data_IF_384277683292
#
_entry.id   IF_384277683292
#
_cell.length_a   1.000
_cell.length_b   1.000
_cell.length_c   1.000
_cell.angle_alpha   90.00
_cell.angle_beta   90.00
_cell.angle_gamma   90.00
#
_symmetry.space_group_name_H-M   'P 1'
#
loop_
_entity.id
_entity.type
_entity.pdbx_description
1 polymer ?
#
# COMPACT_ATOMS: atom_id res chain seq x y z
N UNK A 1 10.30 1.15 -4.80
CA UNK A 1 9.24 0.57 -4.57
C UNK A 1 9.07 -1.33 -4.76
N UNK A 2 9.55 -0.85 -5.78
CA UNK A 2 9.61 -2.78 -6.83
C UNK A 2 9.98 -3.22 -5.75
N UNK A 3 11.36 -3.39 -5.88
CA UNK A 3 12.48 -4.23 -4.89
C UNK A 3 12.04 -4.38 -3.78
N UNK A 4 11.39 -3.30 -2.85
CA UNK A 4 10.86 -3.88 -1.82
C UNK A 4 10.21 -4.51 -1.53
N UNK A 5 8.71 -4.34 -2.64
CA UNK A 5 7.70 -5.63 -2.93
C UNK A 5 8.17 -6.73 -2.86
N UNK A 6 9.00 -7.00 -4.21
CA UNK A 6 9.88 -8.28 -4.23
C UNK A 6 10.08 -9.12 -3.35
N UNK A 7 11.08 -8.28 -2.64
CA UNK A 7 11.63 -8.62 -1.47
C UNK A 7 11.04 -8.98 -0.52
N UNK A 8 9.61 -8.71 0.06
CA UNK A 8 8.70 -8.97 0.70
C UNK A 8 7.83 -10.26 0.66
N UNK A 9 7.44 -10.55 -0.93
CA UNK A 9 7.22 -11.70 -0.84
C UNK A 9 7.65 -12.53 -1.81
N UNK A 10 9.33 -12.80 -1.17
CA UNK A 10 10.14 -13.20 -2.03
C UNK A 10 10.67 -13.80 -3.35
N UNK A 11 10.22 -13.18 -4.28
CA UNK A 11 10.20 -12.99 -5.59
C UNK A 11 11.70 -12.64 -6.18
N UNK A 12 12.47 -13.50 -6.61
CA UNK A 12 13.74 -13.36 -7.56
C UNK A 12 13.76 -13.14 -8.59
N UNK A 13 12.69 -13.31 -9.37
CA UNK A 13 12.83 -13.50 -11.06
C UNK A 13 11.99 -12.10 -11.25
N UNK A 14 12.43 -11.54 -12.90
CA UNK A 14 11.62 -10.20 -12.50
C UNK A 14 10.47 -10.54 -13.72
N UNK A 15 10.05 -12.13 -13.93
CA UNK A 15 9.36 -12.28 -14.74
C UNK A 15 7.53 -11.54 -14.52
N UNK A 16 8.04 -10.62 -12.80
CA UNK A 16 6.16 -10.44 -12.16
C UNK A 16 6.22 -8.87 -12.49
N UNK A 17 7.40 -8.70 -12.83
CA UNK A 17 8.06 -7.57 -12.36
C UNK A 17 6.51 -5.85 -13.26
N UNK A 18 6.12 -6.31 -13.82
CA UNK A 18 4.96 -5.45 -14.38
C UNK A 18 3.75 -5.83 -14.12
N UNK A 19 3.14 -6.67 -13.54
CA UNK A 19 2.24 -7.65 -12.45
C UNK A 19 2.55 -6.35 -10.86
N UNK A 20 3.91 -6.56 -10.85
CA UNK A 20 4.03 -6.16 -9.13
C UNK A 20 4.28 -4.84 -9.62
N UNK A 21 4.33 -3.66 -10.55
CA UNK A 21 4.01 -2.11 -10.79
C UNK A 21 2.66 -1.85 -10.70
N UNK A 22 1.75 -2.68 -11.70
CA UNK A 22 0.78 -2.34 -11.77
C UNK A 22 0.09 -2.62 -10.17
N UNK A 23 0.43 -3.49 -9.52
CA UNK A 23 -0.24 -3.80 -7.68
C UNK A 23 -0.01 -2.68 -6.98
N UNK A 24 1.29 -2.28 -7.10
CA UNK A 24 1.49 -1.12 -6.46
C UNK A 24 1.00 0.30 -7.27
N UNK A 25 0.66 0.82 -8.17
CA UNK A 25 0.38 1.54 -8.53
C UNK A 25 -1.85 1.46 -8.07
N UNK A 26 -1.66 0.32 -8.25
CA UNK A 26 -3.32 0.20 -7.70
C UNK A 26 -3.33 0.41 -5.82
N UNK A 27 -2.44 0.19 -5.44
CA UNK A 27 -2.42 0.04 -3.93
C UNK A 27 -2.47 1.75 -3.87
N UNK A 28 -1.84 2.33 -4.64
CA UNK A 28 -1.49 4.17 -4.50
C UNK A 28 -3.04 4.75 -4.83
N UNK A 29 -3.19 4.43 -5.76
CA UNK A 29 -4.58 4.92 -5.85
C UNK A 29 -5.73 4.60 -5.15
N UNK A 30 -5.65 3.16 -4.51
CA UNK A 30 -6.75 3.16 -3.64
C UNK A 30 -6.54 3.74 -1.96
N UNK A 31 -5.10 4.23 -1.59
CA UNK A 31 -4.73 5.23 -0.82
C UNK A 31 -5.52 6.06 -0.85
N UNK A 32 -5.10 6.41 -2.06
CA UNK A 32 -5.68 8.25 -2.28
C UNK A 32 -6.98 8.11 -2.23
N UNK A 33 -7.80 6.94 -2.90
CA UNK A 33 -9.44 7.19 -2.81
C UNK A 33 -9.77 7.11 -1.06
N UNK A 34 -9.26 6.80 -0.37
CA UNK A 34 -9.31 7.02 1.10
C UNK A 34 -9.07 8.02 1.68
N UNK A 35 -8.15 9.05 1.08
CA UNK A 35 -7.61 10.34 1.77
C UNK A 35 -6.59 10.60 2.09
N UNK A 36 -5.67 9.75 1.61
CA UNK A 36 -4.50 9.29 2.38
C UNK A 36 -3.35 9.88 0.86
N UNK A 37 -2.88 10.98 1.38
CA UNK A 37 -1.87 11.75 0.70
C UNK A 37 -0.72 11.03 0.39
N UNK A 38 -0.39 10.73 -0.76
CA UNK A 38 0.38 9.45 -1.85
C UNK A 38 1.27 10.37 -2.29
N UNK A 39 3.13 10.58 -1.54
CA UNK A 39 3.90 10.92 -2.32
C UNK A 39 5.23 10.64 -3.07
N UNK A 40 5.46 11.13 -3.87
CA UNK A 40 6.84 10.39 -5.05
C UNK A 40 7.36 9.31 -4.17
N UNK A 41 7.68 10.24 -2.89
CA UNK A 41 8.71 9.05 -2.22
C UNK A 41 7.65 8.50 -0.96
N UNK A 42 7.69 7.08 -0.47
CA UNK A 42 6.69 6.91 0.43
C UNK A 42 7.29 6.76 1.63
N UNK A 43 7.08 7.16 2.82
CA UNK A 43 7.44 6.82 3.72
C UNK A 43 7.14 5.04 4.75
N UNK A 44 7.63 4.91 6.22
CA UNK A 44 7.99 3.60 6.39
C UNK A 44 6.50 3.01 6.05
N UNK A 45 5.36 3.87 6.64
CA UNK A 45 3.92 3.39 6.72
C UNK A 45 3.27 3.27 5.75
N UNK A 46 3.15 4.06 4.26
CA UNK A 46 2.62 4.25 3.19
C UNK A 46 3.43 2.76 2.76
N UNK A 47 4.97 2.57 3.02
CA UNK A 47 5.53 1.44 2.05
C UNK A 47 4.96 0.31 2.78
N UNK A 48 4.75 0.25 4.09
CA UNK A 48 4.65 -1.04 4.45
C UNK A 48 2.69 -1.46 3.70
N UNK A 49 2.06 -0.35 4.04
CA UNK A 49 0.29 -0.30 3.50
C UNK A 49 1.03 -1.13 2.15
N UNK A 50 1.58 -0.59 1.46
CA UNK A 50 1.79 -0.88 -0.30
C UNK A 50 2.29 -2.26 0.18
N UNK A 51 2.88 -2.57 0.42
CA UNK A 51 3.05 -4.22 0.52
C UNK A 51 2.28 -4.97 1.15
N UNK A 52 1.86 -4.11 1.66
CA UNK A 52 0.67 -5.31 2.30
C UNK A 52 -0.53 -5.85 1.24
N UNK A 53 -1.09 -4.44 0.37
CA UNK A 53 -1.70 -4.46 -0.68
C UNK A 53 -1.70 -5.45 -1.71
N UNK A 54 0.01 -5.42 -2.29
CA UNK A 54 1.00 -6.40 -2.60
C UNK A 54 0.36 -8.09 -2.51
N UNK A 55 0.51 -8.28 -1.02
CA UNK A 55 0.71 -9.54 -0.49
C UNK A 55 -0.99 -10.07 -0.52
N UNK A 56 -1.65 -9.49 -0.64
CA UNK A 56 -3.17 -10.09 -0.43
C UNK A 56 -3.35 -9.84 -1.64
N UNK A 57 -2.51 -9.28 -2.76
CA UNK A 57 -3.46 -8.99 -4.28
C UNK A 57 -2.61 -10.05 -5.59
N UNK A 58 -1.37 -10.53 -4.46
CA UNK A 58 -0.37 -11.26 -5.64
C UNK A 58 -0.87 -12.36 -5.36
N UNK A 59 -1.65 -13.46 -6.41
CA UNK A 59 -1.77 -15.00 -6.12
C UNK A 59 -3.25 -14.86 -5.43
N UNK A 60 -2.73 -16.09 -4.81
CA UNK A 60 -4.13 -16.64 -3.92
C UNK A 60 -3.45 -16.73 -2.39
N UNK A 61 -3.18 -15.70 -1.17
CA UNK A 61 -2.42 -16.08 -0.57
C UNK A 61 -3.75 -16.69 0.77
N UNK A 62 -3.27 -17.47 1.47
CA UNK A 62 -4.09 -18.45 2.35
C UNK A 62 -4.52 -17.10 3.46
N UNK A 63 -3.66 -16.12 3.78
CA UNK A 63 -3.45 -15.61 4.83
C UNK A 63 -4.70 -14.24 4.42
N UNK A 64 -5.53 -13.81 3.00
CA UNK A 64 -5.99 -13.02 2.57
C UNK A 64 -6.82 -11.99 3.52
N UNK A 65 -7.67 -13.06 4.49
CA UNK A 65 -8.46 -11.94 4.97
C UNK A 65 -7.46 -11.54 6.55
N UNK A 66 -6.50 -12.08 6.86
CA UNK A 66 -5.64 -11.57 7.94
C UNK A 66 -4.82 -10.31 7.17
N UNK A 67 -4.82 -10.33 6.09
CA UNK A 67 -3.83 -9.27 5.31
C UNK A 67 -4.72 -8.32 4.90
N UNK A 68 -5.83 -8.30 4.34
CA UNK A 68 -7.09 -7.69 3.98
C UNK A 68 -7.08 -6.67 5.31
N UNK A 69 -7.82 -7.35 6.59
CA UNK A 69 -8.02 -6.45 7.81
C UNK A 69 -6.66 -5.63 8.20
N UNK A 70 -5.28 -6.21 8.40
CA UNK A 70 -4.39 -5.35 8.43
C UNK A 70 -4.21 -4.11 7.50
N UNK A 71 -4.63 -4.71 5.79
CA UNK A 71 -4.25 -3.44 5.21
C UNK A 71 -5.37 -2.07 5.58
N UNK A 72 -6.38 -3.10 5.66
CA UNK A 72 -7.92 -1.65 6.14
C UNK A 72 -7.29 -1.14 7.75
N UNK A 73 -6.74 -1.47 8.46
CA UNK A 73 -6.17 -0.83 9.41
C UNK A 73 -5.39 0.48 9.12
N UNK A 74 -4.48 -0.31 8.50
CA UNK A 74 -3.40 0.75 8.03
C UNK A 74 -3.91 2.05 7.20
N UNK A 75 -4.80 2.06 6.40
CA UNK A 75 -5.21 2.75 5.66
C UNK A 75 -6.26 3.78 6.46
N UNK A 76 -7.27 3.05 7.15
CA UNK A 76 -7.93 3.93 8.26
C UNK A 76 -6.85 4.83 9.24
N UNK A 77 -6.13 4.12 9.93
CA UNK A 77 -5.34 4.96 10.46
C UNK A 77 -4.46 6.30 9.53
N UNK A 78 -3.67 6.12 8.41
CA UNK A 78 -3.52 6.96 8.04
C UNK A 78 -4.59 8.00 7.31
N UNK A 79 -5.91 7.43 6.56
CA UNK A 79 -6.87 8.34 6.43
C UNK A 79 -7.22 9.48 7.86
N UNK A 80 -6.93 8.92 8.83
CA UNK A 80 -7.54 9.56 10.31
C UNK A 80 -5.98 10.44 10.76
N UNK A 81 -4.72 10.83 10.11
CA UNK A 81 -3.97 11.13 11.01
C UNK A 81 -3.67 12.04 9.83
N UNK A 82 -3.73 13.75 10.57
CA UNK A 82 -3.85 15.02 9.22
C UNK A 82 -2.22 14.77 9.10
N UNK A 83 -1.22 14.77 9.32
CA UNK A 83 -0.12 14.02 8.31
C UNK A 83 0.20 13.80 7.18
N UNK A 84 -1.37 12.79 7.18
CA UNK A 84 -1.27 12.06 5.31
C UNK A 84 -2.62 12.44 4.96
N UNK A 85 -3.44 13.31 5.34
CA UNK A 85 -5.00 14.05 5.23
C UNK A 85 -4.67 15.03 4.86
N UNK A 86 -3.42 16.03 4.47
CA UNK A 86 -2.88 17.14 4.36
C UNK A 86 -3.67 18.32 3.80
N UNK A 87 -4.53 17.82 2.88
CA UNK A 87 -5.72 18.80 2.14
C UNK A 87 -6.67 19.48 3.58
N UNK A 88 -6.55 19.04 4.75
CA UNK A 88 -7.14 19.46 5.98
C UNK A 88 -6.90 19.83 6.98
N UNK A 89 -6.17 21.03 6.34
CA UNK A 89 -5.21 21.88 7.71
C UNK A 89 -6.15 23.39 7.60
N UNK A 90 -6.71 23.37 6.49
CA UNK A 90 -7.91 24.80 6.39
C UNK A 90 -9.49 24.22 7.55
N UNK A 91 -9.57 22.84 7.82
CA UNK A 91 -11.12 22.68 8.28
C UNK A 91 -10.53 22.17 9.90
N UNK A 92 -9.63 22.69 10.46
CA UNK A 92 -9.44 22.42 11.79
C UNK A 92 -10.86 23.29 12.61
#
# INVERSE_FOLDING_TARGET
>A
MLEKVKTALRIKTDAYNDELTDLIEAAKLDLGVAGVEVPAELDALLSKAVITYCKMSFGIPEDYDRLKRSYDEQKAQMSNATSYTDWGESHV
#
